data_IF_810150143180
#
_entry.id   IF_810150143180
#
_cell.length_a   1.000
_cell.length_b   1.000
_cell.length_c   1.000
_cell.angle_alpha   90.00
_cell.angle_beta   90.00
_cell.angle_gamma   90.00
#
_symmetry.space_group_name_H-M   'P 1'
#
loop_
_entity.id
_entity.type
_entity.pdbx_description
1 polymer ?
#
# COMPACT_ATOMS: atom_id res chain seq x y z
N UNK A 1 -35.91 19.25 -81.09
CA UNK A 1 -35.80 18.18 -81.32
C UNK A 1 -35.62 17.24 -80.19
N UNK A 2 -36.61 16.48 -80.18
CA UNK A 2 -36.92 15.00 -80.32
C UNK A 2 -36.15 14.30 -79.90
N UNK A 3 -36.51 12.98 -79.19
CA UNK A 3 -36.98 11.77 -78.90
C UNK A 3 -37.17 11.41 -77.48
N UNK A 4 -37.76 10.83 -76.99
CA UNK A 4 -38.58 9.72 -76.70
C UNK A 4 -37.99 8.67 -75.75
N UNK A 5 -38.11 8.46 -74.61
CA UNK A 5 -38.74 7.37 -74.15
C UNK A 5 -38.18 5.73 -74.30
N UNK A 6 -38.02 4.52 -72.99
CA UNK A 6 -38.41 3.93 -72.98
C UNK A 6 -38.87 3.60 -71.53
N UNK A 7 -40.08 3.32 -71.09
CA UNK A 7 -40.14 2.21 -69.69
C UNK A 7 -39.85 0.88 -69.66
N UNK A 8 -39.27 0.11 -68.86
CA UNK A 8 -39.51 -1.04 -68.93
C UNK A 8 -39.58 -1.35 -67.31
N UNK A 9 -40.90 -2.18 -67.29
CA UNK A 9 -41.62 -2.71 -65.68
C UNK A 9 -40.67 -4.07 -65.80
N UNK A 10 -39.97 -4.65 -64.80
CA UNK A 10 -39.90 -5.90 -64.63
C UNK A 10 -40.35 -6.22 -62.90
N UNK A 11 -40.94 -6.43 -62.55
CA UNK A 11 -41.99 -7.76 -61.75
C UNK A 11 -40.96 -8.12 -60.74
N UNK A 12 -41.55 -7.96 -59.22
CA UNK A 12 -41.76 -8.98 -58.08
C UNK A 12 -41.35 -10.29 -58.27
N UNK A 13 -40.53 -10.54 -57.30
CA UNK A 13 -40.48 -12.23 -56.77
C UNK A 13 -39.99 -11.63 -55.12
N UNK A 14 -41.03 -11.71 -54.41
CA UNK A 14 -40.84 -12.04 -53.40
C UNK A 14 -40.58 -13.65 -52.17
N UNK A 15 -39.16 -13.49 -51.87
CA UNK A 15 -38.52 -14.86 -51.33
C UNK A 15 -38.76 -14.26 -49.74
N UNK A 16 -39.77 -15.31 -48.87
CA UNK A 16 -39.69 -15.34 -47.54
C UNK A 16 -38.81 -16.60 -47.12
N UNK A 17 -37.91 -15.96 -46.09
CA UNK A 17 -36.73 -16.76 -45.69
C UNK A 17 -37.16 -16.53 -44.08
N UNK A 18 -37.76 -18.10 -43.59
CA UNK A 18 -38.13 -17.89 -42.69
C UNK A 18 -36.56 -17.71 -41.57
N UNK A 19 -36.34 -17.00 -40.61
CA UNK A 19 -35.32 -16.77 -39.54
C UNK A 19 -35.81 -17.42 -38.59
N UNK A 20 -34.88 -18.64 -38.16
CA UNK A 20 -34.57 -19.36 -37.15
C UNK A 20 -33.88 -18.35 -35.78
N UNK A 21 -34.26 -18.33 -34.80
CA UNK A 21 -33.92 -17.41 -33.79
C UNK A 21 -32.82 -18.14 -33.25
N UNK A 22 -31.56 -17.74 -32.96
CA UNK A 22 -30.38 -18.09 -32.05
C UNK A 22 -30.47 -16.95 -31.23
N UNK A 23 -31.18 -16.96 -30.23
CA UNK A 23 -30.96 -15.81 -28.75
C UNK A 23 -29.26 -15.79 -28.19
N UNK A 24 -28.68 -14.61 -29.51
CA UNK A 24 -27.33 -14.37 -28.40
C UNK A 24 -27.52 -13.61 -27.36
N UNK A 25 -27.42 -14.52 -26.08
CA UNK A 25 -26.80 -13.79 -24.56
C UNK A 25 -25.59 -12.66 -24.82
N UNK A 26 -25.86 -11.24 -25.42
CA UNK A 26 -24.62 -10.40 -25.43
C UNK A 26 -25.02 -10.49 -23.70
N UNK A 27 -23.38 -10.90 -23.49
CA UNK A 27 -22.86 -10.24 -22.02
C UNK A 27 -22.81 -9.08 -22.16
N UNK A 28 -23.29 -8.24 -21.63
CA UNK A 28 -23.05 -6.99 -21.17
C UNK A 28 -21.97 -7.03 -20.14
N UNK A 29 -20.42 -6.97 -21.12
CA UNK A 29 -19.72 -6.42 -20.00
C UNK A 29 -19.87 -5.29 -19.75
N UNK A 30 -20.28 -4.95 -18.35
CA UNK A 30 -20.17 -3.37 -17.64
C UNK A 30 -18.65 -3.13 -17.74
N UNK A 31 -18.42 -2.15 -19.20
CA UNK A 31 -17.07 -1.48 -19.20
C UNK A 31 -17.46 -0.78 -17.77
N UNK A 32 -16.90 -0.84 -16.92
CA UNK A 32 -16.82 0.42 -15.93
C UNK A 32 -15.86 1.45 -16.22
N UNK A 33 -16.71 2.61 -16.82
CA UNK A 33 -16.08 3.93 -17.55
C UNK A 33 -15.44 4.65 -16.10
N UNK A 34 -14.03 3.97 -16.43
CA UNK A 34 -12.63 4.64 -15.54
C UNK A 34 -13.01 5.78 -16.44
N UNK A 35 -13.11 6.92 -15.55
CA UNK A 35 -12.92 8.44 -15.69
C UNK A 35 -11.18 8.47 -16.30
N UNK A 36 -10.60 9.96 -16.65
CA UNK A 36 -9.25 10.08 -17.64
C UNK A 36 -8.37 9.92 -16.88
N UNK A 37 -7.98 8.81 -16.06
CA UNK A 37 -6.93 8.46 -14.75
C UNK A 37 -6.00 9.04 -15.61
N UNK A 38 -4.99 9.67 -14.89
CA UNK A 38 -3.82 10.28 -15.11
C UNK A 38 -3.00 8.61 -14.91
N UNK A 39 -2.89 7.89 -16.21
CA UNK A 39 -2.08 7.07 -16.11
C UNK A 39 -0.52 7.47 -15.58
N UNK A 40 -0.54 7.42 -14.19
CA UNK A 40 1.04 7.38 -13.65
C UNK A 40 1.41 5.90 -13.08
N UNK A 41 2.13 5.77 -14.07
CA UNK A 41 2.66 4.27 -13.50
C UNK A 41 3.15 4.40 -12.31
N UNK A 42 2.50 3.91 -11.10
CA UNK A 42 2.74 3.80 -9.99
C UNK A 42 3.91 2.42 -10.05
N UNK A 43 5.26 2.71 -9.53
CA UNK A 43 6.63 1.84 -9.39
C UNK A 43 6.05 0.80 -8.22
N UNK A 44 6.34 -0.40 -8.86
CA UNK A 44 6.18 -1.72 -7.29
C UNK A 44 7.07 -1.12 -6.25
N UNK A 45 6.31 -1.18 -5.19
CA UNK A 45 7.59 -1.32 -4.18
C UNK A 45 8.21 -2.03 -3.47
N UNK A 46 9.42 -2.17 -3.20
CA UNK A 46 10.27 -3.25 -2.95
C UNK A 46 9.66 -3.66 -2.08
N UNK A 47 10.03 -5.01 -1.66
CA UNK A 47 9.24 -6.49 -0.94
C UNK A 47 9.52 -5.82 0.55
N UNK A 48 10.80 -5.38 0.52
CA UNK A 48 11.22 -4.46 1.80
C UNK A 48 10.48 -3.33 2.99
N UNK A 49 9.47 -3.01 1.74
CA UNK A 49 8.93 -1.69 2.22
C UNK A 49 7.53 -2.12 2.31
N UNK A 50 6.71 -3.25 1.77
CA UNK A 50 5.88 -3.69 1.41
C UNK A 50 4.31 -3.49 3.06
N UNK A 51 5.74 -3.40 3.98
CA UNK A 51 5.08 -3.05 5.32
C UNK A 51 5.55 -1.96 6.14
N UNK A 52 5.90 -1.10 5.57
CA UNK A 52 6.42 -0.50 5.80
C UNK A 52 5.58 0.91 6.33
N UNK A 53 4.15 1.00 6.81
CA UNK A 53 3.59 2.15 6.95
C UNK A 53 3.63 2.93 7.68
N UNK A 54 3.22 4.03 7.29
CA UNK A 54 3.60 5.16 8.71
C UNK A 54 2.76 5.14 9.83
N UNK A 55 2.74 4.96 11.27
CA UNK A 55 1.88 4.97 11.99
C UNK A 55 0.51 5.49 11.76
N UNK A 56 -0.43 5.24 12.39
CA UNK A 56 -1.77 6.25 12.27
C UNK A 56 -1.67 7.44 13.37
N UNK A 57 -0.83 7.27 14.62
CA UNK A 57 -0.80 8.18 15.45
C UNK A 57 0.25 9.77 14.87
N UNK A 58 0.71 9.00 14.15
CA UNK A 58 1.56 10.00 13.16
C UNK A 58 1.27 11.55 12.36
N UNK A 59 0.33 10.46 12.27
CA UNK A 59 -0.48 11.62 11.12
C UNK A 59 -1.61 12.96 11.63
N UNK A 60 -1.54 12.63 12.92
CA UNK A 60 -2.68 13.45 14.03
C UNK A 60 -1.63 14.36 15.10
N UNK A 61 -0.61 13.70 15.42
CA UNK A 61 0.28 14.34 16.70
C UNK A 61 0.92 15.73 16.39
N UNK A 62 0.51 16.32 16.85
CA UNK A 62 1.22 17.62 16.70
C UNK A 62 2.88 17.90 17.27
N UNK A 63 3.15 17.35 17.82
CA UNK A 63 4.85 16.89 18.02
C UNK A 63 5.31 16.65 16.75
N UNK A 64 4.92 15.10 16.13
CA UNK A 64 5.80 14.36 15.06
C UNK A 64 5.40 15.41 13.89
N UNK A 65 4.31 16.32 13.95
CA UNK A 65 4.20 17.06 12.44
C UNK A 65 5.12 18.35 12.91
N UNK A 66 5.56 18.59 13.75
CA UNK A 66 6.29 20.20 14.37
C UNK A 66 7.71 19.62 14.27
N UNK A 67 7.87 18.31 14.42
CA UNK A 67 9.32 17.74 14.21
C UNK A 67 9.47 17.45 12.88
N UNK A 68 8.53 17.21 11.73
CA UNK A 68 8.41 17.12 10.36
C UNK A 68 8.80 17.90 9.78
N UNK A 69 8.31 18.88 10.40
CA UNK A 69 8.76 20.59 9.63
C UNK A 69 10.00 21.05 9.47
N UNK A 70 10.72 20.40 11.12
CA UNK A 70 12.07 20.86 11.21
C UNK A 70 12.57 20.60 10.70
N UNK A 71 12.55 18.81 10.10
CA UNK A 71 13.20 18.28 9.10
C UNK A 71 13.17 18.42 7.77
N UNK A 72 11.74 19.14 7.23
CA UNK A 72 11.44 19.23 6.21
C UNK A 72 12.16 20.55 5.66
N UNK A 73 12.56 21.42 6.04
CA UNK A 73 13.32 23.21 6.48
C UNK A 73 14.67 22.86 6.00
N UNK A 74 14.85 22.18 6.76
CA UNK A 74 16.79 21.95 6.62
C UNK A 74 16.98 20.50 5.96
N UNK A 75 16.36 20.44 5.26
CA UNK A 75 16.95 18.94 4.50
C UNK A 75 15.84 18.70 3.05
N UNK A 76 14.88 19.32 3.18
CA UNK A 76 13.89 18.99 2.10
C UNK A 76 13.61 20.33 1.14
N UNK A 77 13.59 21.32 1.82
CA UNK A 77 13.30 22.92 0.73
C UNK A 77 14.02 23.49 -0.02
N UNK A 78 15.43 22.88 0.08
CA UNK A 78 16.09 23.32 -1.08
C UNK A 78 15.64 22.31 -2.90
N UNK A 79 15.40 21.25 -2.33
CA UNK A 79 14.59 21.18 -4.01
C UNK A 79 12.90 20.77 -3.69
N UNK A 80 11.92 20.50 -2.56
CA UNK A 80 11.00 20.81 -2.79
C UNK A 80 10.32 22.28 -2.69
N UNK A 81 11.38 23.34 -2.45
CA UNK A 81 10.29 24.32 -2.07
C UNK A 81 9.82 24.91 -0.78
N UNK A 82 9.43 25.32 -0.50
CA UNK A 82 9.07 26.41 1.18
C UNK A 82 7.69 25.59 1.30
N UNK A 83 6.63 25.94 0.10
CA UNK A 83 5.46 25.15 0.15
C UNK A 83 5.22 24.18 -0.43
N UNK A 84 6.60 22.97 -0.47
CA UNK A 84 6.47 22.12 -0.82
C UNK A 84 6.20 21.62 -2.83
N UNK A 85 6.09 22.79 -3.28
CA UNK A 85 5.59 22.30 -4.89
C UNK A 85 6.18 22.33 -5.56
N UNK A 86 7.53 21.51 -5.35
CA UNK A 86 8.96 21.08 -6.27
C UNK A 86 9.36 22.37 -6.84
N UNK A 87 9.49 23.37 -6.30
CA UNK A 87 9.79 24.71 -7.48
C UNK A 87 11.43 24.95 -6.18
N UNK A 88 11.89 24.25 -6.00
CA UNK A 88 13.07 24.52 -4.60
C UNK A 88 14.28 24.96 -5.11
N UNK A 89 15.23 25.83 -5.07
CA UNK A 89 16.15 26.66 -5.67
C UNK A 89 17.04 25.14 -5.82
N UNK A 90 17.45 24.19 -5.70
CA UNK A 90 18.03 23.18 -5.97
C UNK A 90 17.29 22.38 -7.10
N UNK A 91 15.73 22.42 -7.62
CA UNK A 91 15.61 21.82 -8.54
C UNK A 91 15.12 22.72 -9.74
N UNK A 92 16.31 23.42 -10.12
CA UNK A 92 15.96 24.19 -11.54
C UNK A 92 16.61 23.24 -12.49
N UNK A 93 17.72 22.68 -12.55
CA UNK A 93 18.15 22.25 -13.35
C UNK A 93 18.22 20.75 -12.88
N UNK A 94 17.27 20.10 -12.39
CA UNK A 94 16.95 19.01 -12.61
C UNK A 94 16.35 17.75 -13.20
N UNK A 95 16.80 17.01 -13.78
CA UNK A 95 16.12 16.05 -14.75
C UNK A 95 15.11 15.73 -14.80
N UNK A 96 15.02 15.02 -13.11
CA UNK A 96 13.38 14.26 -12.77
C UNK A 96 13.19 15.33 -11.59
N UNK A 97 12.04 16.53 -11.65
CA UNK A 97 11.40 17.45 -11.55
C UNK A 97 11.07 17.03 -9.93
N UNK A 98 11.31 17.44 -8.64
CA UNK A 98 10.89 16.87 -7.38
C UNK A 98 9.43 17.23 -7.24
N UNK A 99 8.29 15.84 -6.31
CA UNK A 99 7.46 16.13 -7.07
C UNK A 99 6.56 17.47 -6.14
N UNK A 100 5.46 17.86 -6.84
CA UNK A 100 4.37 18.86 -5.80
C UNK A 100 3.84 18.15 -4.83
N UNK A 101 4.41 18.54 -3.58
CA UNK A 101 3.75 18.03 -2.34
C UNK A 101 2.35 18.23 -2.12
N UNK A 102 2.15 19.93 -2.64
CA UNK A 102 0.49 20.38 -2.74
C UNK A 102 -0.18 19.71 -3.67
N UNK A 103 0.27 18.90 -4.24
CA UNK A 103 -1.06 18.20 -5.30
C UNK A 103 -1.79 17.37 -4.46
N UNK A 104 -3.18 17.98 -3.63
CA UNK A 104 -3.48 16.64 -3.35
C UNK A 104 -3.74 15.65 -3.79
N UNK A 105 -4.36 15.46 -4.95
CA UNK A 105 -4.50 14.37 -6.18
C UNK A 105 -3.35 13.14 -5.11
N UNK A 106 -2.51 13.25 -6.07
CA UNK A 106 -1.21 12.27 -5.82
C UNK A 106 -1.06 12.32 -4.98
N UNK A 107 -1.04 13.13 -3.51
CA UNK A 107 -0.67 12.82 -2.41
C UNK A 107 -1.51 11.79 -2.08
N UNK A 108 -3.09 11.70 -2.55
CA UNK A 108 -3.73 10.83 -1.85
C UNK A 108 -3.96 9.54 -2.83
N UNK A 109 -3.12 9.37 -3.75
CA UNK A 109 -3.23 8.06 -4.29
C UNK A 109 -1.84 6.88 -3.94
N UNK A 110 -0.77 7.77 -3.65
CA UNK A 110 0.37 7.00 -3.02
C UNK A 110 0.02 6.62 -1.39
N UNK A 111 0.08 5.68 -1.60
CA UNK A 111 0.06 4.96 -0.25
C UNK A 111 1.37 5.08 0.72
N UNK A 112 1.05 4.48 2.14
CA UNK A 112 2.08 5.35 3.39
C UNK A 112 3.31 4.62 2.89
N UNK A 113 3.18 3.23 2.60
CA UNK A 113 4.73 2.36 2.21
C UNK A 113 5.23 3.17 1.72
N UNK A 114 5.09 3.22 0.02
CA UNK A 114 5.31 4.42 -1.15
C UNK A 114 6.09 5.57 -0.67
N UNK A 115 5.78 6.31 0.75
CA UNK A 115 6.55 7.60 0.56
C UNK A 115 7.59 6.87 1.88
N UNK A 116 7.59 5.74 2.61
CA UNK A 116 8.59 5.74 3.49
C UNK A 116 9.30 4.83 2.85
N UNK A 117 9.15 4.37 1.57
CA UNK A 117 10.60 4.18 0.85
C UNK A 117 11.03 4.91 -0.02
N UNK A 118 10.05 5.62 -0.66
CA UNK A 118 10.70 7.43 -1.03
C UNK A 118 11.15 7.98 -0.32
N UNK A 119 11.26 8.14 1.06
CA UNK A 119 12.31 9.12 1.95
C UNK A 119 13.66 7.98 2.08
N UNK A 120 13.24 6.48 2.36
CA UNK A 120 14.22 6.12 2.73
C UNK A 120 15.61 6.09 1.53
N UNK A 121 14.91 5.64 0.45
CA UNK A 121 16.00 5.52 -0.53
C UNK A 121 16.16 6.47 -1.55
N UNK A 122 15.54 7.54 -1.44
CA UNK A 122 15.34 8.04 -2.54
C UNK A 122 15.70 8.39 -4.24
N UNK A 123 16.31 8.91 -4.63
CA UNK A 123 16.07 8.48 -6.04
C UNK A 123 17.20 7.74 -6.44
N UNK A 124 18.27 6.96 -5.74
CA UNK A 124 19.09 5.69 -6.08
C UNK A 124 18.44 4.70 -6.34
N UNK A 125 17.49 4.34 -6.57
CA UNK A 125 16.97 3.08 -6.85
C UNK A 125 15.74 3.16 -8.00
N UNK A 126 15.81 2.24 -8.88
CA UNK A 126 14.91 1.96 -9.82
C UNK A 126 13.54 1.77 -9.85
N UNK A 127 12.48 3.01 -10.59
CA UNK A 127 12.93 3.36 -11.72
C UNK A 127 13.18 5.09 -11.97
N UNK A 128 13.78 5.36 -10.14
CA UNK A 128 13.91 7.06 -10.37
C UNK A 128 14.83 7.40 -10.64
N UNK A 129 16.36 6.38 -10.42
CA UNK A 129 17.92 5.95 -11.14
C UNK A 129 17.42 6.28 -12.19
N UNK A 130 17.18 5.90 -12.91
CA UNK A 130 16.97 5.93 -15.07
C UNK A 130 16.45 7.10 -15.01
N UNK A 131 15.56 7.81 -14.50
CA UNK A 131 14.80 8.55 -14.79
C UNK A 131 15.69 10.33 -14.36
N UNK A 132 16.57 10.03 -13.86
CA UNK A 132 17.94 10.84 -13.05
C UNK A 132 17.71 11.88 -11.93
N UNK A 133 16.74 10.95 -11.06
CA UNK A 133 16.06 11.60 -10.22
C UNK A 133 17.39 11.76 -8.66
N UNK A 134 17.79 13.03 -8.42
CA UNK A 134 18.72 13.48 -7.37
C UNK A 134 17.92 13.70 -6.21
N UNK A 135 16.97 13.06 -5.57
CA UNK A 135 16.32 12.63 -4.49
C UNK A 135 17.71 12.06 -3.95
N UNK A 136 17.77 12.57 -2.21
CA UNK A 136 19.11 11.44 -1.32
C UNK A 136 18.53 10.36 -0.76
N UNK A 137 19.50 9.59 -0.15
CA UNK A 137 18.88 8.55 0.77
C UNK A 137 18.97 8.89 1.78
N UNK A 138 17.44 8.70 2.75
CA UNK A 138 17.82 9.68 4.14
C UNK A 138 17.74 8.65 4.88
N UNK A 139 17.47 7.29 5.21
CA UNK A 139 17.06 6.00 5.81
C UNK A 139 19.25 5.96 6.45
N UNK A 140 19.88 6.49 6.32
CA UNK A 140 21.28 6.71 7.39
C UNK A 140 21.52 7.63 7.86
N UNK A 141 20.59 8.81 7.44
CA UNK A 141 20.61 9.73 8.47
C UNK A 141 19.18 10.36 9.19
N UNK A 142 17.94 9.66 8.67
CA UNK A 142 17.30 9.95 9.60
C UNK A 142 16.72 8.61 10.64
N UNK A 143 16.14 8.61 11.23
CA UNK A 143 15.71 7.60 12.16
C UNK A 143 13.87 7.13 11.16
N UNK A 144 13.91 6.04 11.66
CA UNK A 144 12.28 5.41 11.23
C UNK A 144 11.33 6.59 11.62
N UNK A 145 11.11 7.29 12.87
CA UNK A 145 10.12 7.78 13.62
C UNK A 145 10.66 8.99 12.68
N UNK A 146 11.69 9.98 12.61
CA UNK A 146 11.95 10.99 11.74
C UNK A 146 11.18 11.03 10.08
N UNK A 147 12.02 9.77 9.46
CA UNK A 147 10.84 9.56 8.40
C UNK A 147 9.62 10.15 8.40
N UNK A 148 8.66 8.93 9.46
CA UNK A 148 7.43 9.34 9.61
C UNK A 148 6.72 10.61 9.71
N UNK A 149 7.43 11.47 10.86
CA UNK A 149 7.49 12.83 11.49
C UNK A 149 7.48 13.73 9.88
N UNK A 150 8.48 13.63 9.26
CA UNK A 150 8.71 14.43 7.89
C UNK A 150 7.93 14.05 6.56
N UNK A 151 7.10 13.10 6.79
CA UNK A 151 6.10 12.32 5.75
C UNK A 151 4.84 12.90 6.21
N UNK A 152 4.44 12.66 7.45
CA UNK A 152 2.97 13.55 8.21
C UNK A 152 3.02 14.96 7.93
N UNK A 153 4.31 15.78 7.99
CA UNK A 153 4.37 17.04 7.41
C UNK A 153 3.92 16.87 6.27
N UNK A 154 4.55 16.42 5.10
CA UNK A 154 4.44 16.66 3.69
C UNK A 154 2.98 16.66 3.65
N UNK A 155 2.89 15.69 3.82
CA UNK A 155 1.01 15.78 3.46
C UNK A 155 -0.10 16.98 4.15
N UNK A 156 0.74 17.56 5.16
CA UNK A 156 -0.08 18.79 5.74
C UNK A 156 -0.22 19.86 4.36
N UNK A 157 1.06 19.67 3.99
CA UNK A 157 1.65 21.12 2.92
C UNK A 157 0.17 20.85 1.51
N UNK A 158 -0.73 19.68 1.23
CA UNK A 158 -1.38 18.87 0.32
C UNK A 158 -2.55 19.24 0.87
N UNK A 159 -3.14 19.65 2.48
CA UNK A 159 -4.15 20.02 3.42
C UNK A 159 -5.17 18.27 3.65
N UNK A 160 -4.30 17.44 3.51
CA UNK A 160 -4.74 16.01 3.76
C UNK A 160 -3.80 15.53 5.24
N UNK A 161 -3.91 14.67 6.00
CA UNK A 161 -3.86 14.29 7.19
C UNK A 161 -3.88 12.68 7.24
N UNK A 162 -3.07 11.58 6.84
CA UNK A 162 -3.41 10.63 6.99
C UNK A 162 -3.17 9.85 5.76
N UNK A 163 -3.57 8.53 5.32
CA UNK A 163 -3.42 7.47 4.28
C UNK A 163 -4.91 8.03 3.71
N UNK A 164 -5.07 7.95 2.42
CA UNK A 164 -5.95 8.08 1.38
C UNK A 164 -6.20 7.05 0.25
N UNK A 165 -5.27 5.56 0.33
CA UNK A 165 -5.84 4.78 -0.13
C UNK A 165 -6.68 3.52 0.31
N UNK A 166 -7.55 2.94 -0.52
CA UNK A 166 -8.70 2.50 0.23
C UNK A 166 -8.28 1.10 0.30
N UNK A 167 -6.80 0.84 -0.05
CA UNK A 167 -6.61 -0.33 0.86
C UNK A 167 -5.61 -0.30 2.04
N UNK A 168 -5.39 1.27 2.79
CA UNK A 168 -4.68 1.30 3.93
C UNK A 168 -6.08 1.77 4.57
N UNK A 169 -7.23 1.97 4.30
CA UNK A 169 -8.17 2.75 4.75
C UNK A 169 -9.11 1.17 5.16
N UNK A 170 -8.67 0.12 4.51
CA UNK A 170 -9.19 -1.69 5.09
C UNK A 170 -8.22 -2.07 6.37
N UNK A 171 -7.17 -0.84 6.71
CA UNK A 171 -5.84 -1.65 7.68
C UNK A 171 -6.40 -0.76 8.67
N UNK A 172 -7.23 0.52 8.75
CA UNK A 172 -7.98 1.37 9.82
C UNK A 172 -9.07 0.28 11.09
N UNK A 173 -9.77 -0.94 10.31
CA UNK A 173 -10.41 -1.53 10.78
C UNK A 173 -9.27 -1.82 12.12
N UNK A 174 -10.29 -1.08 13.55
CA UNK A 174 -9.55 -1.65 14.98
C UNK A 174 -9.13 -2.74 14.58
N UNK A 175 -7.44 -2.65 14.80
CA UNK A 175 -6.90 -4.14 15.05
C UNK A 175 -7.55 -5.16 16.09
N UNK A 176 -7.98 -6.01 15.68
CA UNK A 176 -8.47 -7.35 16.72
C UNK A 176 -7.91 -7.21 17.75
N UNK A 177 -8.05 -6.61 19.25
CA UNK A 177 -7.75 -7.11 20.36
C UNK A 177 -6.90 -8.45 20.17
N UNK A 178 -7.05 -9.49 19.61
CA UNK A 178 -6.59 -10.57 19.49
C UNK A 178 -6.67 -11.38 18.16
N UNK A 179 -5.72 -11.93 17.80
CA UNK A 179 -5.93 -12.39 16.65
C UNK A 179 -5.55 -14.21 17.13
N UNK A 180 -5.79 -14.92 16.20
CA UNK A 180 -5.56 -16.16 16.26
C UNK A 180 -5.18 -16.74 15.01
N UNK A 181 -3.76 -17.84 15.24
CA UNK A 181 -3.14 -18.01 14.28
C UNK A 181 -3.21 -19.86 14.96
N UNK A 182 -2.51 -20.55 13.46
CA UNK A 182 -2.01 -21.74 13.80
C UNK A 182 -0.26 -22.11 13.38
N UNK A 183 0.36 -23.03 13.59
CA UNK A 183 1.71 -23.02 13.64
C UNK A 183 2.29 -24.44 14.54
N UNK A 184 3.60 -24.54 14.06
CA UNK A 184 4.34 -25.64 14.89
C UNK A 184 5.55 -24.82 15.80
N UNK A 185 5.75 -25.25 17.20
CA UNK A 185 6.20 -24.70 18.00
C UNK A 185 7.80 -25.80 17.34
N UNK A 186 8.58 -24.33 16.96
CA UNK A 186 10.26 -24.73 16.63
C UNK A 186 11.25 -24.88 18.23
N UNK A 187 11.10 -23.89 18.74
CA UNK A 187 11.86 -23.19 19.98
C UNK A 187 11.21 -23.37 21.13
N UNK A 188 11.99 -23.26 22.46
CA UNK A 188 11.46 -22.69 23.39
C UNK A 188 12.59 -21.77 23.73
N UNK A 189 12.01 -20.72 24.17
CA UNK A 189 13.48 -19.33 24.93
C UNK A 189 13.40 -19.21 26.24
N UNK A 190 13.36 -19.82 27.58
CA UNK A 190 12.68 -19.73 28.78
C UNK A 190 13.22 -18.55 29.67
N UNK A 191 14.62 -17.94 29.01
CA UNK A 191 14.95 -16.96 29.84
C UNK A 191 14.78 -15.25 28.73
N UNK A 192 13.92 -15.78 27.87
CA UNK A 192 13.46 -13.92 27.42
C UNK A 192 11.78 -14.69 27.11
N UNK A 193 11.35 -15.95 27.82
CA UNK A 193 10.11 -15.92 27.91
C UNK A 193 9.33 -16.38 26.62
N UNK A 194 9.64 -16.72 25.57
CA UNK A 194 9.38 -16.84 24.41
C UNK A 194 9.56 -18.10 23.46
N UNK A 195 7.89 -18.68 23.44
CA UNK A 195 8.11 -19.13 22.27
C UNK A 195 8.04 -18.99 20.91
N UNK A 196 9.24 -19.92 20.34
CA UNK A 196 9.57 -19.89 18.76
C UNK A 196 8.09 -20.58 18.16
N UNK A 197 7.66 -19.88 17.12
CA UNK A 197 6.18 -20.73 16.31
C UNK A 197 7.07 -20.47 14.96
N UNK A 198 6.66 -21.19 13.77
CA UNK A 198 6.35 -21.79 12.46
C UNK A 198 5.01 -21.45 12.46
N UNK A 199 4.97 -20.29 11.81
CA UNK A 199 3.15 -20.43 11.39
C UNK A 199 2.78 -19.64 10.00
N UNK A 200 1.51 -20.33 9.46
CA UNK A 200 0.91 -19.81 8.58
C UNK A 200 0.60 -18.18 8.27
N UNK A 201 -0.58 -17.71 7.59
CA UNK A 201 -0.99 -16.29 7.51
C UNK A 201 -2.04 -16.19 8.61
N UNK A 202 -1.04 -15.26 9.62
CA UNK A 202 -2.35 -15.26 10.49
C UNK A 202 -3.66 -13.76 10.18
N UNK A 203 -4.57 -13.77 9.38
CA UNK A 203 -5.41 -13.44 8.55
C UNK A 203 -5.31 -11.47 9.53
N UNK A 204 -5.06 -10.84 8.56
CA UNK A 204 -5.12 -9.48 9.08
C UNK A 204 -4.30 -8.55 9.75
N UNK A 205 -3.31 -9.41 10.28
CA UNK A 205 -2.15 -9.45 11.27
C UNK A 205 -0.43 -9.65 10.54
N UNK A 206 -0.61 -10.73 10.14
CA UNK A 206 0.64 -11.32 9.48
C UNK A 206 1.01 -11.93 8.68
N UNK A 207 1.99 -12.44 7.62
CA UNK A 207 2.15 -13.49 6.59
C UNK A 207 2.66 -14.90 7.65
N UNK A 208 3.13 -15.57 6.50
CA UNK A 208 3.54 -16.72 6.81
C UNK A 208 5.24 -16.82 7.22
N UNK A 209 5.70 -16.86 8.94
CA UNK A 209 7.15 -16.87 9.34
C UNK A 209 7.59 -17.74 10.75
N UNK A 210 8.86 -17.41 10.66
CA UNK A 210 9.13 -18.13 12.14
C UNK A 210 9.41 -17.09 13.12
N UNK A 211 8.92 -17.05 13.80
CA UNK A 211 9.58 -15.96 15.16
C UNK A 211 9.14 -16.47 16.35
N UNK A 212 9.81 -15.51 17.37
CA UNK A 212 9.39 -15.57 18.94
C UNK A 212 8.49 -14.59 19.32
N UNK A 213 7.58 -15.45 20.09
CA UNK A 213 6.33 -14.36 20.82
C UNK A 213 6.71 -14.72 22.25
N UNK A 214 6.29 -13.51 23.10
CA UNK A 214 6.38 -13.21 24.45
C UNK A 214 5.46 -13.98 24.51
N UNK A 215 5.20 -15.03 26.11
CA UNK A 215 3.62 -15.37 26.41
C UNK A 215 3.34 -14.96 27.32
N UNK A 216 2.18 -14.95 27.80
CA UNK A 216 1.40 -13.91 29.07
C UNK A 216 0.20 -14.71 29.25
N UNK A 217 0.48 -15.54 30.33
CA UNK A 217 1.65 -15.62 31.45
C UNK A 217 2.72 -16.32 31.25
N UNK A 218 3.95 -16.20 31.32
CA UNK A 218 5.14 -16.99 30.97
C UNK A 218 4.46 -18.79 31.21
N UNK A 219 4.09 -19.01 32.33
CA UNK A 219 4.12 -20.48 32.65
C UNK A 219 2.90 -21.02 31.02
N UNK A 220 2.49 -20.44 30.47
CA UNK A 220 2.10 -21.34 29.13
C UNK A 220 3.06 -21.58 27.79
N UNK A 221 4.90 -21.40 28.35
CA UNK A 221 5.09 -21.80 27.62
C UNK A 221 5.93 -23.57 28.08
N UNK A 222 4.92 -24.02 29.49
CA UNK A 222 4.92 -24.72 30.32
C UNK A 222 4.10 -26.26 29.49
N UNK A 223 3.13 -25.87 28.44
CA UNK A 223 2.13 -26.34 28.18
C UNK A 223 2.57 -26.86 26.63
N UNK A 224 3.78 -26.58 26.21
CA UNK A 224 4.30 -27.30 24.92
C UNK A 224 5.44 -27.45 24.56
N UNK A 225 5.69 -28.22 23.59
CA UNK A 225 7.15 -28.48 23.43
C UNK A 225 7.73 -28.28 21.95
N UNK A 226 8.65 -28.35 21.22
CA UNK A 226 9.02 -28.44 20.04
C UNK A 226 8.68 -29.28 19.26
N UNK A 227 8.07 -29.45 18.14
CA UNK A 227 7.29 -30.16 17.26
C UNK A 227 5.70 -30.28 17.52
N UNK A 228 5.29 -29.55 18.69
CA UNK A 228 3.83 -29.39 19.10
C UNK A 228 3.04 -28.66 18.29
N UNK A 229 2.03 -29.21 17.37
CA UNK A 229 1.08 -28.28 16.31
C UNK A 229 0.03 -27.89 17.14
N UNK A 230 0.15 -26.62 17.37
CA UNK A 230 -0.94 -25.22 18.07
C UNK A 230 -1.36 -24.65 17.61
N UNK A 231 -2.87 -24.49 18.29
CA UNK A 231 -3.54 -22.82 17.72
C UNK A 231 -3.11 -22.02 18.63
N UNK A 232 -2.58 -20.44 18.59
CA UNK A 232 -2.39 -19.42 19.20
C UNK A 232 -3.04 -18.37 19.37
N UNK A 233 -3.34 -17.47 20.32
CA UNK A 233 -4.36 -16.30 20.59
C UNK A 233 -2.82 -15.26 20.36
N UNK A 234 -2.63 -14.51 19.77
CA UNK A 234 -2.10 -13.25 20.53
C UNK A 234 -2.72 -11.89 20.57
N UNK A 235 -2.36 -11.33 21.88
CA UNK A 235 -3.02 -9.95 22.11
C UNK A 235 -1.95 -9.05 21.09
N UNK A 236 -2.77 -8.50 20.41
CA UNK A 236 -2.20 -7.57 19.16
C UNK A 236 -1.72 -6.21 19.94
N UNK A 237 -1.99 -5.83 21.28
CA UNK A 237 -1.11 -4.37 21.90
C UNK A 237 -0.20 -4.94 22.31
N UNK A 238 -0.47 -5.80 23.35
CA UNK A 238 1.25 -6.36 23.53
C UNK A 238 2.31 -7.10 23.27
N UNK A 239 1.71 -7.91 21.95
CA UNK A 239 2.50 -8.45 21.14
C UNK A 239 2.92 -10.01 21.38
N UNK A 240 2.05 -10.42 22.50
CA UNK A 240 2.54 -11.62 23.40
C UNK A 240 1.06 -12.71 23.26
N UNK A 241 1.70 -13.68 23.09
CA UNK A 241 0.66 -15.23 23.00
C UNK A 241 -0.02 -15.02 24.35
N UNK A 242 -1.58 -15.05 24.78
CA UNK A 242 -2.53 -15.33 25.44
C UNK A 242 -3.11 -16.64 25.94
N UNK A 243 -3.14 -17.46 24.42
CA UNK A 243 -3.43 -18.66 24.97
C UNK A 243 -2.81 -19.69 23.85
N UNK A 244 -2.18 -21.25 24.52
CA UNK A 244 -1.76 -21.80 23.29
C UNK A 244 -2.39 -23.28 23.62
N UNK A 245 -2.91 -23.69 22.37
CA UNK A 245 -3.54 -24.84 22.68
C UNK A 245 -2.72 -25.63 21.53
N UNK A 246 -2.85 -27.30 22.18
CA UNK A 246 -2.35 -28.37 20.96
C UNK A 246 -3.39 -28.87 20.19
N UNK A 247 -2.68 -28.52 18.92
CA UNK A 247 -4.33 -29.68 17.67
C UNK A 247 -3.94 -31.18 18.34
N UNK A 248 -4.87 -31.73 18.25
CA UNK A 248 -4.61 -33.47 18.19
C UNK A 248 -4.72 -33.46 16.94
N UNK A 249 -3.69 -34.66 16.86
CA UNK A 249 -3.50 -34.89 15.28
C UNK A 249 -4.78 -35.70 15.22
#
# INVERSE_FOLDING_TARGET
MTCTRRFTFITIAALAIVATGLAGLALWRAQAAGGPGHDHEHPAIPAAYANAHVPTHAWTNPKMIAKGKEIFVAKCVLCHGEKGDGKGLGAVNLPLKPADLTDGKMVAEMAGNYWVWRVSEGGLVEPFKSKGSAMPAWKAELSMNDRWAVIAYAHTLSGHRGPHVASEHQQLKPKPKSVTGEGTVIALRPEKQQVVLEHGEIKGFMGPMTMGYKTNPPSLMNSVKPGDKVRFTIDTEASAITKIDKLKE
#
